data_IF_639491977881
#
_entry.id   IF_639491977881
#
_cell.length_a   1.000
_cell.length_b   1.000
_cell.length_c   1.000
_cell.angle_alpha   90.00
_cell.angle_beta   90.00
_cell.angle_gamma   90.00
#
_symmetry.space_group_name_H-M   'P 1'
#
loop_
_entity.id
_entity.type
_entity.pdbx_description
1 polymer ?
#
# COMPACT_ATOMS: atom_id res chain seq x y z
N UNK A 1 19.82 27.60 -3.18
CA UNK A 1 18.84 26.50 -3.00
C UNK A 1 17.23 27.03 -2.33
N UNK A 2 16.42 27.69 -3.36
CA UNK A 2 15.18 28.50 -3.99
C UNK A 2 14.16 27.30 -2.74
N UNK A 3 14.60 26.42 -2.35
CA UNK A 3 13.75 24.84 -1.88
C UNK A 3 13.42 25.29 -0.10
N UNK A 4 14.55 25.98 0.82
CA UNK A 4 14.28 26.01 1.04
C UNK A 4 14.02 27.15 2.52
N UNK A 5 13.80 28.11 1.63
CA UNK A 5 13.43 29.61 1.94
C UNK A 5 11.90 29.96 2.55
N UNK A 6 10.83 28.99 2.32
CA UNK A 6 9.48 29.19 2.32
C UNK A 6 9.15 27.47 3.40
N UNK A 7 10.15 27.00 3.39
CA UNK A 7 8.77 26.07 4.59
C UNK A 7 7.68 25.37 3.96
N UNK A 8 7.29 25.50 2.64
CA UNK A 8 6.18 25.20 2.18
C UNK A 8 6.44 23.72 1.41
N UNK A 9 6.33 22.33 2.30
CA UNK A 9 6.39 21.13 1.59
C UNK A 9 5.84 20.87 0.42
N UNK A 10 6.96 20.11 -0.58
CA UNK A 10 6.51 20.24 -2.11
C UNK A 10 5.01 19.83 -2.21
N UNK A 11 4.05 19.06 -0.93
CA UNK A 11 3.12 18.42 -1.09
C UNK A 11 1.94 19.76 -1.26
N UNK A 12 2.48 20.77 -0.89
CA UNK A 12 1.52 21.78 -0.63
C UNK A 12 1.99 22.97 -1.79
N UNK A 13 3.23 22.38 -2.90
CA UNK A 13 3.23 23.27 -3.89
C UNK A 13 2.74 22.54 -5.04
N UNK A 14 2.27 21.01 -5.29
CA UNK A 14 1.62 19.98 -5.60
C UNK A 14 0.14 20.83 -5.53
N UNK A 15 -0.58 20.69 -4.02
CA UNK A 15 -1.72 21.64 -3.81
C UNK A 15 -1.96 22.79 -4.71
N UNK A 16 -0.89 23.31 -5.02
CA UNK A 16 -1.01 25.10 -5.58
C UNK A 16 -1.12 24.46 -7.04
N UNK A 17 -0.50 23.35 -8.05
CA UNK A 17 -0.47 23.37 -9.14
C UNK A 17 -1.53 22.66 -9.39
N UNK A 18 -2.27 21.98 -8.75
CA UNK A 18 -3.59 20.91 -8.58
C UNK A 18 -4.43 22.22 -8.84
N UNK A 19 -4.32 23.18 -7.92
CA UNK A 19 -5.64 24.39 -7.94
C UNK A 19 -5.43 25.22 -9.02
N UNK A 20 -4.21 25.57 -9.96
CA UNK A 20 -4.17 26.22 -10.73
C UNK A 20 -4.02 25.55 -12.15
N UNK A 21 -4.19 24.45 -12.24
CA UNK A 21 -4.62 23.37 -13.59
C UNK A 21 -6.10 23.16 -13.87
N UNK A 22 -7.27 23.86 -12.75
CA UNK A 22 -8.72 24.39 -12.78
C UNK A 22 -8.66 24.87 -14.32
N UNK A 23 -8.37 24.85 -15.32
CA UNK A 23 -9.33 25.27 -16.80
C UNK A 23 -9.33 24.63 -17.59
N UNK A 24 -8.21 23.61 -17.94
CA UNK A 24 -8.32 22.64 -19.40
C UNK A 24 -8.89 21.27 -18.99
N UNK A 25 -9.76 20.70 -18.33
CA UNK A 25 -11.01 19.33 -18.25
C UNK A 25 -12.18 19.43 -18.40
N UNK A 26 -12.70 20.03 -18.66
CA UNK A 26 -14.62 19.92 -18.76
C UNK A 26 -14.40 18.68 -19.55
N UNK A 27 -15.45 17.55 -18.70
CA UNK A 27 -15.40 16.06 -19.52
C UNK A 27 -14.70 15.07 -19.37
N UNK A 28 -14.29 14.42 -18.93
CA UNK A 28 -14.70 12.99 -18.93
C UNK A 28 -15.52 12.42 -18.04
N UNK A 29 -16.53 12.11 -18.38
CA UNK A 29 -18.06 11.54 -17.38
C UNK A 29 -17.79 11.00 -16.61
N UNK A 30 -17.44 11.10 -15.58
CA UNK A 30 -17.65 9.88 -14.22
C UNK A 30 -17.95 10.55 -12.93
N UNK A 31 -19.29 10.21 -12.33
CA UNK A 31 -18.83 10.94 -10.55
C UNK A 31 -17.91 10.45 -10.25
N UNK A 32 -17.18 11.17 -10.01
CA UNK A 32 -15.69 10.80 -9.09
C UNK A 32 -15.46 11.03 -7.87
N UNK A 33 -16.49 10.45 -7.34
CA UNK A 33 -16.69 10.64 -5.77
C UNK A 33 -15.61 10.62 -4.94
N UNK A 34 -14.44 9.94 -4.98
CA UNK A 34 -13.13 10.02 -5.12
C UNK A 34 -12.57 11.91 -4.74
N UNK A 35 -12.85 12.34 -5.72
CA UNK A 35 -12.03 13.94 -5.56
C UNK A 35 -13.12 14.69 -4.99
N UNK A 36 -14.12 14.06 -4.06
CA UNK A 36 -14.72 14.86 -3.45
C UNK A 36 -14.56 14.87 -2.06
N UNK A 37 -13.43 13.94 -1.82
CA UNK A 37 -13.72 13.11 -0.74
C UNK A 37 -12.93 14.11 0.53
N UNK A 38 -13.06 14.48 1.68
CA UNK A 38 -12.29 15.16 2.62
C UNK A 38 -11.37 14.07 3.26
N UNK A 39 -10.33 14.77 4.08
CA UNK A 39 -9.41 14.26 4.70
C UNK A 39 -9.57 12.98 5.68
N UNK A 40 -10.17 12.95 6.25
CA UNK A 40 -11.23 12.13 7.04
C UNK A 40 -11.95 10.49 6.49
N UNK A 41 -13.07 11.28 5.15
CA UNK A 41 -12.92 10.02 4.29
C UNK A 41 -11.79 9.32 3.97
N UNK A 42 -10.88 10.14 3.33
CA UNK A 42 -9.22 9.66 2.52
C UNK A 42 -8.68 8.89 3.48
N UNK A 43 -8.81 9.09 5.03
CA UNK A 43 -8.18 8.26 6.48
C UNK A 43 -9.00 7.12 6.51
N UNK A 44 -9.95 7.04 6.36
CA UNK A 44 -11.15 5.74 6.32
C UNK A 44 -10.62 4.88 5.16
N UNK A 45 -10.26 4.90 4.15
CA UNK A 45 -9.90 4.54 2.95
C UNK A 45 -8.61 4.31 2.54
N UNK A 46 -7.64 4.50 3.31
CA UNK A 46 -6.47 4.16 3.78
C UNK A 46 -6.53 2.60 4.70
N UNK A 47 -7.47 2.76 5.57
CA UNK A 47 -7.77 1.96 6.45
C UNK A 47 -8.20 0.77 6.22
N UNK A 48 -8.86 0.84 5.13
CA UNK A 48 -9.91 -0.21 4.94
C UNK A 48 -9.20 -1.02 3.41
N UNK A 49 -8.17 0.03 2.83
CA UNK A 49 -7.19 -1.39 1.82
C UNK A 49 -5.83 -1.06 2.66
N UNK A 50 -5.76 -1.77 3.83
CA UNK A 50 -4.89 -1.70 4.67
C UNK A 50 -3.26 -1.21 4.67
N UNK A 51 -3.46 -0.01 4.36
CA UNK A 51 -2.73 1.46 4.26
C UNK A 51 -2.91 2.24 5.46
N UNK A 52 -3.63 1.88 6.60
CA UNK A 52 -3.88 2.38 7.46
C UNK A 52 -2.55 3.14 8.44
N UNK A 53 -1.24 2.11 8.11
CA UNK A 53 0.10 2.88 8.38
C UNK A 53 0.55 4.63 8.22
N UNK A 54 -0.10 5.00 7.00
CA UNK A 54 0.26 5.88 6.17
C UNK A 54 -0.54 6.87 6.90
N UNK A 55 -2.04 6.80 7.31
CA UNK A 55 -3.43 8.01 7.66
C UNK A 55 -2.87 8.58 8.25
N UNK A 56 -1.82 8.83 9.45
CA UNK A 56 -0.86 10.21 9.63
C UNK A 56 -0.45 10.89 9.21
N UNK A 57 0.72 10.69 8.17
CA UNK A 57 1.25 11.47 7.28
C UNK A 57 0.00 11.73 6.00
N UNK A 58 -0.68 11.34 5.81
CA UNK A 58 -1.85 11.48 4.88
C UNK A 58 -2.69 13.07 5.55
N UNK A 59 -3.31 12.71 6.85
CA UNK A 59 -3.25 13.80 7.56
C UNK A 59 -2.94 15.04 8.13
N UNK A 60 -1.95 14.57 8.25
CA UNK A 60 -0.30 15.80 8.13
C UNK A 60 -0.24 16.70 7.35
N UNK A 61 -0.39 15.92 6.26
CA UNK A 61 0.06 16.72 5.06
C UNK A 61 -1.60 17.26 3.94
N UNK A 62 -2.50 16.86 4.74
CA UNK A 62 -4.13 17.22 4.50
C UNK A 62 -4.66 16.56 3.50
N UNK A 63 -4.09 15.60 2.74
CA UNK A 63 -4.61 15.13 1.80
C UNK A 63 -5.93 14.76 1.31
N UNK A 64 -6.57 15.18 0.73
CA UNK A 64 -8.16 15.65 0.36
C UNK A 64 -8.09 14.56 -0.69
N UNK A 65 -9.40 14.16 -1.44
CA UNK A 65 -9.83 13.21 -2.54
C UNK A 65 -9.26 13.92 -3.99
N UNK A 66 -9.21 15.52 -3.88
CA UNK A 66 -8.77 15.94 -5.28
C UNK A 66 -7.19 15.79 -5.15
N UNK A 67 -6.50 15.61 -3.92
CA UNK A 67 -4.77 15.28 -4.35
C UNK A 67 -4.39 13.80 -3.90
N UNK A 68 -5.63 13.32 -3.67
CA UNK A 68 -5.18 11.85 -3.71
C UNK A 68 -5.35 11.18 -4.83
N UNK A 69 -6.38 11.70 -5.64
CA UNK A 69 -6.18 11.35 -7.09
C UNK A 69 -5.36 12.06 -8.14
N UNK A 70 -4.64 12.77 -8.33
CA UNK A 70 -3.34 13.41 -8.08
C UNK A 70 -2.20 12.51 -8.21
N UNK A 71 -2.12 11.77 -7.36
CA UNK A 71 -1.26 10.88 -7.09
C UNK A 71 -1.19 9.59 -8.03
N UNK A 72 -2.27 9.73 -8.58
CA UNK A 72 -2.10 8.53 -9.97
C UNK A 72 -1.12 8.86 -10.82
N UNK A 73 -1.14 10.20 -11.04
CA UNK A 73 -0.29 10.42 -12.50
C UNK A 73 0.77 11.14 -12.14
N UNK A 74 1.81 11.31 -10.52
CA UNK A 74 2.57 11.46 -10.45
C UNK A 74 3.64 10.44 -10.52
N UNK A 75 4.79 10.36 -10.38
CA UNK A 75 5.93 9.55 -10.31
C UNK A 75 6.07 8.77 -9.39
N UNK A 76 6.01 7.41 -9.15
CA UNK A 76 5.61 6.55 -7.27
C UNK A 76 7.25 7.04 -6.76
N UNK A 77 8.53 7.63 -7.44
CA UNK A 77 9.67 8.47 -6.69
C UNK A 77 8.98 9.38 -5.69
N UNK A 78 8.37 10.33 -6.13
CA UNK A 78 7.76 12.01 -5.47
C UNK A 78 6.66 11.11 -4.55
N UNK A 79 5.82 10.45 -4.89
CA UNK A 79 5.21 9.90 -3.97
C UNK A 79 5.62 9.04 -2.65
N UNK A 80 6.45 8.56 -2.67
CA UNK A 80 7.63 8.08 -1.15
C UNK A 80 8.56 8.98 -0.88
N UNK A 81 8.53 10.19 -1.28
CA UNK A 81 9.55 10.77 -0.77
C UNK A 81 8.74 12.17 -0.05
N UNK A 82 7.00 12.36 -0.57
CA UNK A 82 6.49 13.52 -0.26
C UNK A 82 5.74 12.95 1.18
N UNK A 83 5.27 11.95 0.86
CA UNK A 83 4.24 10.73 1.76
C UNK A 83 5.02 9.75 2.70
N UNK A 84 5.90 9.05 2.55
CA UNK A 84 6.63 8.27 3.23
C UNK A 84 6.42 7.09 2.54
N UNK A 85 4.93 6.72 1.66
CA UNK A 85 4.99 5.36 1.20
C UNK A 85 6.06 4.87 0.88
N UNK A 86 5.94 3.59 1.07
CA UNK A 86 6.88 2.65 0.72
C UNK A 86 6.55 2.05 -1.02
N UNK A 87 7.82 2.17 -1.88
CA UNK A 87 7.49 2.22 -3.05
C UNK A 87 6.65 0.25 -3.63
N UNK A 88 6.15 -0.22 -2.85
CA UNK A 88 5.77 -1.45 -3.19
C UNK A 88 4.12 -1.25 -3.18
N UNK A 89 3.74 -0.70 -1.68
CA UNK A 89 3.19 0.02 -1.49
C UNK A 89 1.76 1.44 -2.81
N UNK A 90 2.93 1.71 -3.13
CA UNK A 90 2.26 2.84 -4.10
C UNK A 90 1.16 2.09 -5.31
N UNK A 91 2.00 1.07 -5.70
CA UNK A 91 0.79 0.44 -6.67
C UNK A 91 -0.22 0.23 -6.27
N UNK A 92 -0.48 -0.59 -4.97
CA UNK A 92 -1.32 -0.98 -4.02
C UNK A 92 -2.46 0.02 -3.91
N UNK A 93 -1.79 1.62 -3.37
CA UNK A 93 -2.62 2.91 -3.45
C UNK A 93 -3.09 3.27 -4.88
N UNK A 94 -2.41 3.11 -5.73
CA UNK A 94 -3.32 3.50 -7.41
C UNK A 94 -4.24 2.81 -7.79
N UNK A 95 -4.04 1.57 -7.86
CA UNK A 95 -5.15 0.31 -8.10
C UNK A 95 -6.36 1.07 -7.70
N UNK A 96 -6.14 1.11 -6.01
CA UNK A 96 -7.05 1.15 -4.94
C UNK A 96 -8.01 2.67 -5.45
N UNK A 97 -7.33 3.91 -5.85
CA UNK A 97 -7.54 5.16 -6.11
C UNK A 97 -8.58 4.67 -7.70
N UNK A 98 -7.62 4.25 -8.21
CA UNK A 98 -9.02 3.59 -9.53
C UNK A 98 -9.57 3.00 -9.42
N UNK A 99 -9.98 1.99 -8.91
CA UNK A 99 -10.94 1.53 -7.96
C UNK A 99 -12.28 2.12 -7.33
N UNK A 100 -12.24 2.45 -6.98
CA UNK A 100 -13.40 3.60 -6.08
C UNK A 100 -13.70 4.67 -6.98
N UNK A 101 -12.60 5.57 -8.05
CA UNK A 101 -13.02 6.76 -8.75
C UNK A 101 -14.06 5.54 -10.49
N UNK A 102 -13.86 4.50 -10.08
CA UNK A 102 -14.42 3.49 -11.31
C UNK A 102 -16.09 2.99 -10.38
N UNK A 103 -16.11 3.24 -9.24
CA UNK A 103 -17.18 2.71 -8.59
C UNK A 103 -17.54 1.12 -8.67
N UNK A 104 -16.19 0.46 -8.35
CA UNK A 104 -16.83 -1.47 -8.63
C UNK A 104 -16.57 -1.38 -6.98
N UNK A 105 -17.47 -1.86 -6.16
CA UNK A 105 -17.84 -2.33 -4.76
C UNK A 105 -16.97 -3.72 -5.04
N UNK A 106 -15.79 -3.85 -4.36
CA UNK A 106 -15.48 -4.79 -3.83
C UNK A 106 -15.92 -5.40 -2.22
N UNK A 107 -17.11 -5.61 -1.90
CA UNK A 107 -17.13 -6.19 -0.59
C UNK A 107 -16.29 -7.59 -0.91
N UNK A 108 -15.58 -8.13 -0.60
CA UNK A 108 -14.69 -9.19 -0.26
C UNK A 108 -13.77 -9.49 0.85
N UNK A 109 -14.48 -9.49 1.85
CA UNK A 109 -14.02 -10.03 3.43
C UNK A 109 -13.60 -11.65 2.92
N UNK A 110 -12.49 -11.79 2.87
CA UNK A 110 -11.44 -13.30 2.81
C UNK A 110 -10.67 -13.15 3.45
N UNK A 111 -11.28 -12.62 5.24
CA UNK A 111 -10.37 -13.63 6.29
C UNK A 111 -10.63 -14.70 5.88
N UNK A 112 -9.46 -15.98 5.22
CA UNK A 112 -10.01 -17.09 5.43
C UNK A 112 -8.12 -16.98 6.28
N UNK A 113 -7.99 -17.17 7.09
CA UNK A 113 -7.22 -17.83 8.35
C UNK A 113 -7.20 -19.42 8.33
N UNK A 114 -6.70 -20.02 7.56
CA UNK A 114 -6.71 -21.75 8.37
C UNK A 114 -5.47 -21.58 8.17
N UNK A 115 -5.58 -21.95 10.09
CA UNK A 115 -4.53 -22.08 11.20
C UNK A 115 -4.60 -23.31 10.90
N UNK A 116 -3.71 -24.36 10.16
CA UNK A 116 -3.31 -25.45 10.22
C UNK A 116 -1.95 -25.68 11.59
N UNK A 117 -2.48 -25.50 12.66
CA UNK A 117 -1.70 -26.01 13.78
C UNK A 117 -2.24 -27.47 13.74
N UNK A 118 -1.17 -28.36 13.17
CA UNK A 118 -1.29 -29.50 13.50
C UNK A 118 0.24 -29.47 14.20
N UNK A 119 0.57 -29.97 15.35
CA UNK A 119 1.25 -30.53 16.22
C UNK A 119 2.18 -31.69 15.51
N UNK A 120 3.46 -32.02 15.42
CA UNK A 120 4.37 -32.75 15.79
C UNK A 120 5.84 -32.63 15.75
N UNK A 121 6.20 -31.92 17.42
CA UNK A 121 7.80 -32.36 17.27
C UNK A 121 7.75 -33.21 18.19
N UNK A 122 8.65 -34.40 17.95
CA UNK A 122 9.92 -34.41 18.92
C UNK A 122 10.80 -34.82 18.43
N UNK A 123 12.35 -34.09 18.45
CA UNK A 123 13.38 -34.25 18.48
C UNK A 123 13.95 -35.75 18.65
N UNK A 124 15.11 -36.23 18.17
CA UNK A 124 15.20 -37.50 19.04
C UNK A 124 17.08 -37.42 18.41
N UNK A 125 18.11 -36.54 18.89
CA UNK A 125 19.60 -37.47 19.45
C UNK A 125 19.90 -38.26 18.37
N UNK A 126 21.02 -38.07 17.47
CA UNK A 126 22.21 -37.98 18.01
C UNK A 126 23.07 -39.70 18.08
N UNK A 127 23.75 -40.03 17.40
CA UNK A 127 24.75 -41.00 17.31
C UNK A 127 24.38 -42.99 17.39
N UNK A 128 24.68 -43.56 16.30
CA UNK A 128 26.50 -44.25 16.79
C UNK A 128 26.45 -44.92 15.44
N UNK A 129 27.79 -44.64 15.07
CA UNK A 129 28.63 -46.38 14.83
C UNK A 129 28.40 -47.37 14.93
N UNK A 130 28.16 -48.35 14.52
CA UNK A 130 28.49 -49.94 14.62
C UNK A 130 28.56 -50.56 13.62
N UNK A 131 30.24 -51.41 13.25
CA UNK A 131 30.28 -52.46 12.53
C UNK A 131 30.07 -53.60 12.69
N UNK A 132 30.03 -54.26 11.51
CA UNK A 132 30.12 -55.67 11.88
C UNK A 132 28.66 -56.15 11.34
N UNK A 133 28.57 -57.56 10.56
CA UNK A 133 28.98 -58.86 11.29
C UNK A 133 28.62 -59.21 9.29
N UNK A 134 29.71 -60.07 8.96
CA UNK A 134 29.76 -61.06 8.19
C UNK A 134 28.52 -61.96 7.72
N UNK A 135 28.87 -62.03 5.93
CA UNK A 135 28.46 -63.19 5.42
C UNK A 135 28.99 -63.62 4.37
N UNK A 136 29.95 -64.44 4.57
CA UNK A 136 30.37 -65.83 3.83
C UNK A 136 29.44 -67.45 4.32
N UNK A 137 30.25 -68.11 3.60
CA UNK A 137 29.90 -68.59 2.22
C UNK A 137 29.10 -69.52 1.39
N UNK A 138 28.04 -69.69 0.63
CA UNK A 138 28.20 -70.85 -0.42
C UNK A 138 28.48 -70.70 -1.94
N UNK A 139 28.50 -71.73 -2.68
CA UNK A 139 29.38 -72.80 -2.76
C UNK A 139 30.06 -73.16 -3.56
#
# INVERSE_FOLDING_TARGET
>A
DIKEELGIKMVHTLKLLALITEDEHKECGSNNQVKRWDVKRVSRFLKSHQLGMYTKSFRDNKIDGLTLFGLVDLPPKIVKEELGVKLCHVKKLRRAIVCEAKGHNRNTTSSDSDLDEKENLPRAISENVTVEDLRSPEA
#
